data_IF_206056365971
#
_entry.id   IF_206056365971
#
_cell.length_a   1.000
_cell.length_b   1.000
_cell.length_c   1.000
_cell.angle_alpha   90.00
_cell.angle_beta   90.00
_cell.angle_gamma   90.00
#
_symmetry.space_group_name_H-M   'P 1'
#
loop_
_entity.id
_entity.type
_entity.pdbx_description
1 polymer ?
#
# COMPACT_ATOMS: atom_id res chain seq x y z
N UNK A 1 31.84 -11.20 5.92
CA UNK A 1 30.78 -10.65 5.35
C UNK A 1 30.97 -9.03 4.55
N UNK A 2 29.78 -9.68 3.36
CA UNK A 2 30.20 -9.16 2.60
C UNK A 2 29.62 -7.24 2.62
N UNK A 3 30.50 -6.42 3.07
CA UNK A 3 29.69 -4.82 3.01
C UNK A 3 28.67 -4.29 1.94
N UNK A 4 27.42 -3.91 2.06
CA UNK A 4 26.45 -3.83 1.54
C UNK A 4 26.59 -2.44 1.02
N UNK A 5 27.81 -1.98 0.01
CA UNK A 5 27.70 -0.69 0.12
C UNK A 5 27.53 -0.03 -1.14
N UNK A 6 26.38 -0.72 -1.76
CA UNK A 6 25.61 0.06 -2.75
C UNK A 6 23.79 -1.00 -3.02
N UNK A 7 22.62 -0.21 -2.77
CA UNK A 7 21.56 -0.18 -2.64
C UNK A 7 20.65 0.22 -4.02
N UNK A 8 21.41 0.70 -4.34
CA UNK A 8 21.29 0.88 -5.86
C UNK A 8 20.91 -0.03 -6.99
N UNK A 9 20.72 -1.71 -6.58
CA UNK A 9 20.30 -2.54 -7.59
C UNK A 9 19.20 -3.42 -6.17
N UNK A 10 19.00 -3.05 -5.74
CA UNK A 10 17.81 -2.97 -4.68
C UNK A 10 16.51 -2.31 -4.96
N UNK A 11 16.03 -2.39 -5.93
CA UNK A 11 14.74 -2.10 -6.67
C UNK A 11 13.70 -3.76 -6.35
N UNK A 12 13.45 -3.65 -5.18
CA UNK A 12 12.02 -4.77 -5.26
C UNK A 12 11.10 -4.20 -6.10
N UNK A 13 10.67 -5.75 -7.07
CA UNK A 13 9.53 -5.30 -7.49
C UNK A 13 8.20 -4.17 -6.71
N UNK A 14 7.59 -3.43 -7.15
CA UNK A 14 6.66 -2.57 -6.02
C UNK A 14 5.06 -3.58 -5.61
N UNK A 15 4.72 -3.45 -4.85
CA UNK A 15 3.85 -3.85 -4.07
C UNK A 15 2.74 -4.11 -5.07
N UNK A 16 2.06 -5.28 -5.13
CA UNK A 16 0.68 -5.27 -6.51
C UNK A 16 -0.44 -4.48 -5.21
N UNK A 17 -1.19 -4.09 -6.22
CA UNK A 17 -3.06 -3.99 -5.88
C UNK A 17 -3.53 -4.79 -4.55
N UNK A 18 -3.03 -6.03 -4.87
CA UNK A 18 -3.88 -6.97 -4.02
C UNK A 18 -3.04 -7.34 -2.71
N UNK A 19 -1.50 -6.85 -2.98
CA UNK A 19 -0.82 -7.03 -1.76
C UNK A 19 -0.74 -5.15 -0.91
N UNK A 20 -1.10 -4.83 -1.35
CA UNK A 20 -1.24 -3.39 -0.68
C UNK A 20 -2.95 -3.03 0.06
N UNK A 21 -3.37 -4.02 -0.49
CA UNK A 21 -4.83 -4.16 0.28
C UNK A 21 -4.87 -5.08 1.44
N UNK A 22 -4.10 -6.02 1.09
CA UNK A 22 -3.68 -6.88 2.24
C UNK A 22 -3.20 -6.57 3.54
N UNK A 23 -2.42 -5.44 3.14
CA UNK A 23 -1.42 -4.85 4.17
C UNK A 23 -2.19 -3.57 5.19
N UNK A 24 -3.47 -3.37 4.24
CA UNK A 24 -4.35 -1.90 4.52
C UNK A 24 -5.42 -2.74 5.52
N UNK A 25 -6.12 -3.84 5.55
CA UNK A 25 -6.70 -5.01 6.02
C UNK A 25 -6.40 -6.11 7.26
N UNK A 26 -4.66 -6.01 7.28
CA UNK A 26 -3.62 -6.04 8.44
C UNK A 26 -4.09 -4.85 9.28
N UNK A 27 -3.54 -3.98 8.75
CA UNK A 27 -3.19 -2.61 9.56
C UNK A 27 -5.07 -1.82 10.43
N UNK A 28 -6.09 -2.25 9.22
CA UNK A 28 -7.58 -2.29 10.11
C UNK A 28 -7.89 -3.11 11.17
N UNK A 29 -7.33 -4.76 11.06
CA UNK A 29 -7.29 -5.72 12.08
C UNK A 29 -6.71 -5.41 13.17
N UNK A 30 -5.40 -5.00 13.25
CA UNK A 30 -4.37 -4.78 14.19
C UNK A 30 -5.04 -3.15 15.24
N UNK A 31 -5.51 -2.32 14.25
CA UNK A 31 -6.47 -0.73 15.24
C UNK A 31 -7.58 -1.56 15.70
N UNK A 32 -8.23 -2.66 15.08
CA UNK A 32 -9.77 -2.80 15.69
C UNK A 32 -9.26 -3.97 17.05
N UNK A 33 -8.42 -4.76 17.16
CA UNK A 33 -7.83 -5.38 18.02
C UNK A 33 -6.80 -4.81 19.28
N UNK A 34 -6.90 -2.94 19.09
CA UNK A 34 -5.85 -2.59 19.89
C UNK A 34 -7.10 -1.67 20.45
N UNK A 35 -8.19 -1.73 19.67
CA UNK A 35 -9.51 -0.77 20.44
C UNK A 35 -10.47 -1.24 21.34
N UNK A 36 -10.75 -2.68 20.78
CA UNK A 36 -11.58 -3.95 21.13
C UNK A 36 -10.81 -4.26 22.96
N UNK A 37 -9.75 -4.18 22.88
CA UNK A 37 -9.36 -5.11 23.99
C UNK A 37 -9.22 -3.77 24.92
N UNK A 38 -9.43 -2.90 24.97
CA UNK A 38 -9.09 -1.57 25.51
C UNK A 38 -7.78 -1.48 26.55
N UNK A 39 -6.84 -1.71 25.23
CA UNK A 39 -5.57 -1.79 25.61
C UNK A 39 -4.78 -0.28 25.76
N UNK A 40 -5.78 0.50 25.04
CA UNK A 40 -5.20 1.75 25.42
C UNK A 40 -5.12 2.34 26.56
N UNK A 41 -6.30 1.99 27.53
CA UNK A 41 -6.54 2.46 28.81
C UNK A 41 -5.25 2.47 29.60
N UNK A 42 -4.38 1.59 29.44
CA UNK A 42 -3.40 2.35 30.37
C UNK A 42 -1.72 2.23 28.58
N UNK A 43 -1.47 3.45 28.99
CA UNK A 43 -0.68 3.85 27.88
C UNK A 43 0.54 3.60 28.02
N UNK A 44 0.81 2.99 28.99
CA UNK A 44 2.56 2.10 29.35
C UNK A 44 1.61 1.12 30.51
N UNK A 45 2.48 -0.09 30.14
CA UNK A 45 2.45 -1.46 30.98
C UNK A 45 3.94 -2.13 30.76
N UNK A 46 4.29 -2.42 32.00
CA UNK A 46 5.16 -2.95 32.11
C UNK A 46 5.16 -4.13 31.83
N UNK A 47 5.69 -5.09 31.02
CA UNK A 47 6.07 -6.07 29.88
C UNK A 47 6.85 -6.31 31.18
N UNK A 48 6.46 -7.75 31.93
CA UNK A 48 7.36 -8.26 33.02
C UNK A 48 8.40 -8.62 32.92
N UNK A 49 9.64 -8.70 34.19
CA UNK A 49 10.82 -8.83 34.46
C UNK A 49 11.78 -8.61 33.09
N UNK A 50 11.90 -7.68 33.52
CA UNK A 50 13.34 -7.15 32.16
C UNK A 50 13.20 -5.77 32.04
N UNK A 51 12.28 -4.66 32.81
CA UNK A 51 12.06 -3.40 31.82
C UNK A 51 13.73 -2.46 31.27
N UNK A 52 13.12 -2.30 30.22
CA UNK A 52 13.88 -1.75 29.18
C UNK A 52 12.81 -1.69 27.81
N UNK A 53 12.02 -2.41 27.81
CA UNK A 53 11.01 -2.08 26.54
C UNK A 53 9.38 -2.03 26.73
N UNK A 54 9.21 -0.04 27.44
CA UNK A 54 7.88 0.26 27.38
C UNK A 54 7.31 0.84 26.02
N UNK A 55 6.57 -0.54 25.73
CA UNK A 55 5.88 0.17 24.42
C UNK A 55 4.98 0.86 24.54
N UNK A 56 4.92 2.14 24.12
CA UNK A 56 3.80 2.95 24.02
C UNK A 56 2.75 2.88 22.65
N UNK A 57 1.40 2.26 23.61
CA UNK A 57 0.82 1.81 22.48
C UNK A 57 0.17 3.00 21.95
N UNK A 58 -0.08 4.15 22.22
CA UNK A 58 -0.74 5.27 21.65
C UNK A 58 0.28 6.10 20.69
N UNK A 59 1.67 5.37 20.79
CA UNK A 59 2.85 5.67 19.97
C UNK A 59 2.69 4.60 18.63
N UNK A 60 2.33 3.47 18.67
CA UNK A 60 1.64 2.39 17.92
C UNK A 60 0.63 2.25 17.16
N UNK A 61 -0.53 3.01 17.59
CA UNK A 61 -2.03 3.66 17.22
C UNK A 61 -1.58 4.48 15.72
N UNK A 62 -0.68 5.60 16.31
CA UNK A 62 -0.20 6.56 15.76
C UNK A 62 0.21 6.29 14.12
N UNK A 63 1.22 5.26 14.93
CA UNK A 63 1.92 4.74 13.76
C UNK A 63 0.87 3.94 12.39
N UNK A 64 0.22 3.11 12.92
CA UNK A 64 -0.54 2.18 12.26
C UNK A 64 -1.57 3.11 11.55
N UNK A 65 -2.46 3.98 11.91
CA UNK A 65 -2.73 5.20 11.43
C UNK A 65 -2.17 5.91 10.56
N UNK A 66 -0.60 6.24 10.48
CA UNK A 66 -0.18 7.41 9.67
C UNK A 66 0.46 6.04 8.32
N UNK A 67 0.49 4.73 8.65
CA UNK A 67 0.90 3.65 7.81
C UNK A 67 -0.40 3.35 6.65
N UNK A 68 -1.87 3.16 7.93
CA UNK A 68 -3.21 3.11 6.47
C UNK A 68 -2.92 4.46 5.76
N UNK A 69 -3.05 5.61 6.18
CA UNK A 69 -2.93 6.82 5.20
C UNK A 69 -1.79 6.66 4.39
N UNK A 70 -0.87 6.48 4.52
CA UNK A 70 0.50 5.77 3.45
C UNK A 70 0.00 5.35 2.33
N UNK A 71 -0.62 3.37 3.00
CA UNK A 71 -1.12 2.91 2.06
C UNK A 71 -1.84 3.24 1.19
N UNK A 72 -3.19 3.79 1.63
CA UNK A 72 -4.61 4.43 0.64
C UNK A 72 -4.11 5.04 -0.46
N UNK A 73 -2.95 6.15 -0.04
CA UNK A 73 -2.52 7.01 -0.97
C UNK A 73 -1.54 6.22 -2.10
N UNK A 74 -0.44 5.28 -1.79
CA UNK A 74 0.04 4.00 -2.56
C UNK A 74 -0.83 3.28 -3.50
N UNK A 75 -2.03 2.94 -2.76
CA UNK A 75 -3.18 2.12 -3.87
C UNK A 75 -3.69 2.90 -4.65
N UNK A 76 -3.94 4.34 -4.30
CA UNK A 76 -4.29 5.41 -5.53
C UNK A 76 -3.85 5.50 -6.42
N UNK A 77 -2.33 5.80 -6.14
CA UNK A 77 -1.56 6.09 -6.97
C UNK A 77 -0.95 4.74 -7.93
N UNK A 78 -1.04 3.64 -7.58
CA UNK A 78 -0.77 2.46 -8.29
C UNK A 78 -2.27 2.13 -9.30
N UNK A 79 -3.30 2.04 -8.60
CA UNK A 79 -5.07 2.01 -9.08
C UNK A 79 -4.74 2.99 -10.83
N UNK A 80 -4.51 4.20 -10.47
CA UNK A 80 -3.95 5.29 -11.24
C UNK A 80 -3.19 5.33 -12.19
N UNK A 81 -1.77 4.72 -12.16
CA UNK A 81 -1.00 4.43 -12.93
C UNK A 81 -1.04 3.07 -14.12
N UNK A 82 -1.62 2.01 -13.25
CA UNK A 82 -2.59 0.60 -14.01
C UNK A 82 -3.71 1.32 -15.37
N UNK A 83 -4.10 2.03 -14.64
CA UNK A 83 -5.61 2.54 -15.74
C UNK A 83 -5.17 3.24 -16.90
N UNK A 84 -3.76 4.67 -16.74
CA UNK A 84 -3.00 5.13 -17.51
C UNK A 84 -2.47 4.44 -18.30
N UNK A 85 -1.55 3.19 -18.13
CA UNK A 85 -1.24 2.36 -18.59
C UNK A 85 -2.35 1.05 -19.88
N UNK A 86 -3.16 1.27 -18.74
CA UNK A 86 -4.48 0.04 -20.05
C UNK A 86 -5.15 1.18 -20.47
N UNK A 87 -5.12 2.47 -21.12
CA UNK A 87 -5.64 2.99 -22.09
C UNK A 87 -5.22 2.69 -23.19
N UNK A 88 -6.03 2.43 -24.34
CA UNK A 88 -5.30 1.56 -25.36
C UNK A 88 -4.68 2.76 -26.76
N UNK A 89 -3.84 2.59 -26.86
CA UNK A 89 -3.27 3.31 -27.71
C UNK A 89 -4.25 3.45 -28.71
N UNK A 90 -4.90 4.55 -29.46
CA UNK A 90 -5.66 5.32 -30.64
C UNK A 90 -5.32 4.17 -31.35
N UNK A 91 -6.03 3.78 -32.60
CA UNK A 91 -6.65 3.89 -33.99
C UNK A 91 -6.40 2.96 -34.88
N UNK A 92 -7.19 1.50 -34.66
CA UNK A 92 -7.76 1.19 -36.34
C UNK A 92 -8.64 2.23 -37.05
N UNK A 93 -8.48 3.23 -37.49
CA UNK A 93 -8.94 3.59 -38.44
C UNK A 93 -9.44 2.54 -39.69
N UNK A 94 -10.29 2.22 -39.74
CA UNK A 94 -11.22 1.73 -41.00
C UNK A 94 -12.10 2.56 -41.52
N UNK A 95 -10.99 3.75 -42.13
CA UNK A 95 -11.49 4.54 -43.17
C UNK A 95 -12.26 3.56 -44.25
N UNK A 96 -13.14 2.94 -44.45
CA UNK A 96 -13.94 2.35 -46.11
C UNK A 96 -13.88 3.54 -46.73
N UNK A 97 -12.35 3.46 -47.77
CA UNK A 97 -12.65 4.75 -48.97
C UNK A 97 -12.63 3.15 -49.92
N UNK A 98 -13.68 2.98 -50.92
CA UNK A 98 -14.38 2.07 -51.56
C UNK A 98 -16.10 1.33 -51.77
N UNK A 99 -16.75 2.16 -51.71
CA UNK A 99 -17.24 2.05 -53.28
C UNK A 99 -17.30 3.74 -54.21
N UNK A 100 -16.19 4.40 -54.83
CA UNK A 100 -16.74 5.17 -55.87
C UNK A 100 -17.45 4.12 -56.92
N UNK A 101 -18.25 4.54 -57.40
CA UNK A 101 -19.22 4.33 -58.23
C UNK A 101 -19.48 2.15 -59.32
N UNK A 102 -20.46 2.63 -59.45
CA UNK A 102 -21.15 1.79 -61.12
C UNK A 102 -22.25 1.98 -61.20
N UNK A 103 -23.01 3.14 -62.13
CA UNK A 103 -24.43 3.19 -62.91
C UNK A 103 -25.41 2.51 -62.32
#
# INVERSE_FOLDING_TARGET
MADLTDLSGVSGSGLSVEQIRGILSQIDLDVLNLLRDGKLSALKYGVGAGAKASVDRGANLMALLKARVHYEELLRSTEERIARESEPEHGGWEVSQGELWEK
#
